data_IF_100259533335
#
_entry.id   IF_100259533335
#
_cell.length_a   1.000
_cell.length_b   1.000
_cell.length_c   1.000
_cell.angle_alpha   90.00
_cell.angle_beta   90.00
_cell.angle_gamma   90.00
#
_symmetry.space_group_name_H-M   'P 1'
#
loop_
_entity.id
_entity.type
_entity.pdbx_description
1 polymer ?
2 water ?
#
# COMPACT_ATOMS: atom_id res chain seq x y z
N UNK A 4 18.38 2.76 14.50
CA UNK A 4 16.92 2.88 14.52
C UNK A 4 16.24 1.53 14.28
N UNK A 5 14.96 1.44 14.60
CA UNK A 5 14.20 0.20 14.45
C UNK A 5 13.18 0.36 13.33
N UNK A 6 13.29 -0.49 12.31
CA UNK A 6 12.45 -0.36 11.13
C UNK A 6 11.01 -0.76 11.41
N UNK A 7 10.79 -1.60 12.41
CA UNK A 7 9.48 -2.13 12.70
C UNK A 7 9.59 -3.54 13.25
N UNK A 8 8.46 -4.24 13.37
CA UNK A 8 7.12 -3.80 12.96
C UNK A 8 6.49 -2.82 13.93
N UNK A 9 5.64 -1.96 13.38
CA UNK A 9 4.83 -1.02 14.14
C UNK A 9 3.37 -1.39 13.96
N UNK A 10 2.59 -1.19 15.01
CA UNK A 10 1.19 -1.58 14.99
C UNK A 10 0.34 -0.56 14.24
N UNK A 11 -0.85 -0.97 13.79
CA UNK A 11 -1.74 -0.04 13.08
C UNK A 11 -1.93 1.27 13.83
N UNK A 12 -1.87 2.38 13.10
CA UNK A 12 -1.91 3.70 13.71
C UNK A 12 -2.18 4.74 12.63
N UNK A 13 -2.31 6.00 13.06
CA UNK A 13 -2.47 7.14 12.18
C UNK A 13 -1.38 8.15 12.47
N UNK A 14 -0.79 8.73 11.42
CA UNK A 14 0.23 9.77 11.54
C UNK A 14 0.42 10.41 10.17
N UNK A 15 1.15 11.53 10.12
CA UNK A 15 1.47 12.11 8.82
C UNK A 15 2.91 11.78 8.46
N UNK A 16 3.15 10.87 7.52
CA UNK A 16 4.50 10.40 7.28
C UNK A 16 5.34 11.49 6.63
N UNK A 17 6.61 11.59 7.01
CA UNK A 17 7.52 12.49 6.29
C UNK A 17 7.76 11.98 4.88
N UNK A 18 8.24 12.88 4.03
CA UNK A 18 8.64 12.50 2.69
C UNK A 18 9.89 11.62 2.74
N UNK A 19 10.08 10.85 1.68
CA UNK A 19 11.28 10.05 1.45
C UNK A 19 11.40 8.84 2.37
N UNK A 20 10.27 8.32 2.84
CA UNK A 20 10.23 7.06 3.57
C UNK A 20 9.16 6.15 2.99
N UNK A 21 9.53 4.90 2.72
CA UNK A 21 8.57 3.87 2.36
C UNK A 21 7.90 3.34 3.61
N UNK A 22 6.58 3.20 3.55
CA UNK A 22 5.84 2.41 4.53
C UNK A 22 5.53 1.07 3.89
N UNK A 23 6.01 0.00 4.50
CA UNK A 23 5.88 -1.35 3.98
C UNK A 23 4.86 -2.08 4.84
N UNK A 24 3.72 -2.43 4.25
CA UNK A 24 2.57 -2.95 4.98
C UNK A 24 2.52 -4.46 4.85
N UNK A 25 2.21 -5.13 5.95
CA UNK A 25 2.18 -6.59 6.00
C UNK A 25 0.83 -7.08 6.52
N UNK A 26 -0.22 -6.98 5.71
CA UNK A 26 -1.54 -7.47 6.12
C UNK A 26 -1.62 -8.99 6.12
N UNK A 27 -2.55 -9.49 6.93
CA UNK A 27 -2.78 -10.93 7.01
C UNK A 27 -3.93 -11.41 6.14
N UNK A 28 -4.98 -10.61 5.95
CA UNK A 28 -6.14 -11.06 5.19
C UNK A 28 -6.72 -9.89 4.40
N UNK A 29 -7.68 -10.21 3.54
CA UNK A 29 -8.29 -9.23 2.66
C UNK A 29 -8.97 -8.11 3.44
N UNK A 30 -9.02 -6.93 2.85
CA UNK A 30 -9.65 -5.77 3.44
C UNK A 30 -8.89 -4.50 3.09
N UNK A 31 -9.17 -3.42 3.82
CA UNK A 31 -8.42 -2.18 3.62
C UNK A 31 -7.07 -2.32 4.31
N UNK A 32 -6.00 -2.06 3.57
CA UNK A 32 -4.65 -2.17 4.13
C UNK A 32 -4.19 -0.87 4.77
N UNK A 33 -4.46 0.25 4.09
CA UNK A 33 -4.09 1.57 4.56
C UNK A 33 -4.89 2.58 3.78
N UNK A 34 -5.04 3.77 4.37
CA UNK A 34 -5.73 4.87 3.71
C UNK A 34 -4.97 6.15 4.03
N UNK A 35 -5.24 7.20 3.27
CA UNK A 35 -4.61 8.47 3.56
C UNK A 35 -5.34 9.59 2.86
N UNK A 36 -5.35 10.76 3.50
CA UNK A 36 -5.99 11.92 2.90
C UNK A 36 -5.20 13.18 3.23
N UNK A 37 -5.33 14.18 2.37
CA UNK A 37 -4.84 15.52 2.67
C UNK A 37 -5.96 16.44 3.11
N UNK A 38 -7.18 15.92 3.21
CA UNK A 38 -8.36 16.69 3.63
C UNK A 38 -8.68 17.85 2.69
N UNK A 39 -8.17 17.80 1.45
CA UNK A 39 -8.40 18.87 0.48
C UNK A 39 -8.85 18.33 -0.87
N UNK A 40 -8.03 17.49 -1.52
CA UNK A 40 -8.39 16.99 -2.83
C UNK A 40 -8.04 15.52 -3.06
N UNK A 41 -7.57 14.78 -2.05
CA UNK A 41 -7.27 13.37 -2.25
C UNK A 41 -7.69 12.55 -1.04
N UNK A 42 -8.42 11.47 -1.32
CA UNK A 42 -8.78 10.43 -0.35
C UNK A 42 -8.41 9.12 -1.01
N UNK A 43 -7.46 8.40 -0.41
CA UNK A 43 -6.74 7.32 -1.07
C UNK A 43 -6.71 6.09 -0.17
N UNK A 44 -6.66 4.91 -0.79
CA UNK A 44 -6.50 3.70 0.01
C UNK A 44 -5.91 2.60 -0.85
N UNK A 45 -5.41 1.56 -0.18
CA UNK A 45 -5.01 0.33 -0.84
C UNK A 45 -5.85 -0.79 -0.24
N UNK A 46 -6.50 -1.55 -1.11
CA UNK A 46 -7.30 -2.71 -0.73
C UNK A 46 -6.53 -3.98 -1.04
N UNK A 47 -6.85 -5.06 -0.32
CA UNK A 47 -6.27 -6.37 -0.56
C UNK A 47 -7.38 -7.37 -0.84
N UNK A 48 -7.22 -8.12 -1.93
CA UNK A 48 -8.14 -9.18 -2.33
C UNK A 48 -7.35 -10.47 -2.41
N UNK A 49 -7.86 -11.53 -1.78
CA UNK A 49 -7.21 -12.82 -1.75
C UNK A 49 -7.28 -13.48 -3.13
N UNK A 50 -6.50 -14.54 -3.37
CA UNK A 50 -6.58 -15.24 -4.65
C UNK A 50 -7.97 -15.82 -4.90
N UNK A 51 -8.28 -16.00 -6.18
CA UNK A 51 -9.41 -16.81 -6.61
C UNK A 51 -10.74 -16.19 -6.21
N UNK A 52 -10.97 -14.95 -6.62
CA UNK A 52 -12.19 -14.21 -6.29
C UNK A 52 -12.84 -13.74 -7.59
N UNK A 53 -14.03 -14.25 -7.88
CA UNK A 53 -14.79 -13.75 -9.02
C UNK A 53 -15.35 -12.37 -8.70
N UNK A 54 -15.65 -11.62 -9.75
CA UNK A 54 -16.14 -10.25 -9.59
C UNK A 54 -17.26 -10.19 -8.56
N UNK A 55 -17.08 -9.35 -7.55
CA UNK A 55 -17.95 -9.30 -6.39
C UNK A 55 -17.91 -7.90 -5.81
N UNK A 56 -19.04 -7.46 -5.28
CA UNK A 56 -19.08 -6.17 -4.60
C UNK A 56 -18.83 -6.41 -3.12
N UNK A 57 -17.77 -5.80 -2.59
CA UNK A 57 -17.43 -5.89 -1.18
C UNK A 57 -17.57 -4.52 -0.52
N UNK A 58 -17.77 -4.54 0.79
CA UNK A 58 -17.93 -3.33 1.57
C UNK A 58 -16.62 -3.02 2.29
N UNK A 59 -16.19 -1.77 2.23
CA UNK A 59 -14.97 -1.31 2.87
C UNK A 59 -15.27 -0.05 3.65
N UNK A 60 -14.70 0.05 4.85
CA UNK A 60 -14.76 1.26 5.65
C UNK A 60 -13.59 2.14 5.23
N UNK A 61 -13.87 3.20 4.50
CA UNK A 61 -12.86 4.17 4.08
C UNK A 61 -13.19 5.50 4.74
N UNK A 62 -12.30 5.94 5.63
CA UNK A 62 -12.48 7.22 6.32
C UNK A 62 -13.80 7.28 7.08
N UNK A 63 -14.25 6.13 7.60
CA UNK A 63 -15.49 6.06 8.34
C UNK A 63 -16.73 5.85 7.51
N UNK A 64 -16.62 5.94 6.18
CA UNK A 64 -17.77 5.76 5.30
C UNK A 64 -17.85 4.33 4.83
N UNK A 65 -19.08 3.85 4.66
CA UNK A 65 -19.35 2.52 4.13
C UNK A 65 -19.33 2.62 2.62
N UNK A 66 -18.35 1.98 1.97
CA UNK A 66 -18.13 2.12 0.53
C UNK A 66 -18.19 0.74 -0.11
N UNK A 67 -19.11 0.57 -1.06
CA UNK A 67 -19.20 -0.67 -1.81
C UNK A 67 -18.35 -0.55 -3.06
N UNK A 68 -17.45 -1.51 -3.27
CA UNK A 68 -16.51 -1.50 -4.37
C UNK A 68 -16.53 -2.87 -5.03
N UNK A 69 -16.63 -2.90 -6.36
CA UNK A 69 -16.58 -4.16 -7.09
C UNK A 69 -15.13 -4.53 -7.36
N UNK A 70 -14.74 -5.71 -6.92
CA UNK A 70 -13.36 -6.18 -7.01
C UNK A 70 -13.37 -7.58 -7.60
N UNK A 71 -12.21 -7.98 -8.12
CA UNK A 71 -12.02 -9.35 -8.57
C UNK A 71 -10.54 -9.66 -8.47
N UNK A 72 -10.22 -10.94 -8.35
CA UNK A 72 -8.83 -11.38 -8.45
C UNK A 72 -8.84 -12.71 -9.18
N UNK A 73 -8.48 -12.67 -10.45
CA UNK A 73 -8.47 -13.86 -11.30
C UNK A 73 -7.22 -14.71 -11.12
N UNK A 74 -6.26 -14.27 -10.31
CA UNK A 74 -5.08 -15.08 -10.09
C UNK A 74 -5.41 -16.26 -9.19
N UNK A 75 -4.90 -17.44 -9.56
CA UNK A 75 -5.11 -18.63 -8.76
C UNK A 75 -4.17 -18.69 -7.56
N UNK A 76 -3.07 -17.95 -7.60
CA UNK A 76 -1.99 -18.15 -6.65
C UNK A 76 -1.52 -16.89 -5.95
N UNK A 77 -1.86 -15.71 -6.44
CA UNK A 77 -1.33 -14.48 -5.90
C UNK A 77 -2.44 -13.60 -5.37
N UNK A 78 -2.11 -12.84 -4.33
CA UNK A 78 -2.97 -11.82 -3.76
C UNK A 78 -2.93 -10.55 -4.62
N UNK A 79 -3.96 -9.73 -4.50
CA UNK A 79 -4.09 -8.55 -5.34
C UNK A 79 -4.29 -7.32 -4.47
N UNK A 80 -3.32 -6.41 -4.51
CA UNK A 80 -3.47 -5.09 -3.91
C UNK A 80 -4.02 -4.15 -4.97
N UNK A 81 -4.99 -3.32 -4.57
CA UNK A 81 -5.64 -2.39 -5.48
C UNK A 81 -5.55 -0.99 -4.89
N UNK A 82 -4.91 -0.08 -5.62
CA UNK A 82 -4.90 1.33 -5.24
C UNK A 82 -6.22 1.97 -5.66
N UNK A 83 -6.88 2.66 -4.74
CA UNK A 83 -8.11 3.38 -5.04
C UNK A 83 -7.99 4.83 -4.60
N UNK A 84 -8.71 5.71 -5.29
CA UNK A 84 -8.72 7.11 -4.88
C UNK A 84 -9.92 7.85 -5.41
N UNK A 85 -10.25 8.93 -4.71
CA UNK A 85 -11.19 9.93 -5.20
C UNK A 85 -10.56 11.30 -5.01
N UNK A 86 -11.12 12.29 -5.71
CA UNK A 86 -10.53 13.63 -5.72
C UNK A 86 -11.48 14.70 -5.20
N UNK A 87 -12.58 14.30 -4.59
CA UNK A 87 -13.52 15.23 -3.99
C UNK A 87 -14.31 14.47 -2.94
N UNK A 88 -14.90 15.22 -2.02
CA UNK A 88 -15.62 14.62 -0.90
C UNK A 88 -16.71 13.67 -1.38
N UNK A 89 -17.48 14.06 -2.39
CA UNK A 89 -18.57 13.23 -2.89
C UNK A 89 -18.22 12.47 -4.15
N UNK A 90 -16.95 12.47 -4.55
CA UNK A 90 -16.54 11.74 -5.73
C UNK A 90 -16.55 10.23 -5.53
N UNK A 91 -16.50 9.52 -6.65
CA UNK A 91 -16.44 8.07 -6.61
C UNK A 91 -14.99 7.62 -6.49
N UNK A 92 -14.78 6.54 -5.73
CA UNK A 92 -13.48 5.88 -5.75
C UNK A 92 -13.31 5.14 -7.06
N UNK A 93 -12.12 5.26 -7.66
CA UNK A 93 -11.79 4.48 -8.84
C UNK A 93 -10.50 3.72 -8.56
N UNK A 94 -10.38 2.56 -9.21
CA UNK A 94 -9.21 1.71 -9.06
C UNK A 94 -8.13 2.14 -10.05
N UNK A 95 -6.92 2.30 -9.54
CA UNK A 95 -5.77 2.68 -10.35
C UNK A 95 -4.79 1.51 -10.43
N UNK A 96 -3.60 1.65 -9.84
CA UNK A 96 -2.60 0.60 -9.96
C UNK A 96 -2.97 -0.67 -9.21
N UNK A 97 -2.42 -1.78 -9.68
CA UNK A 97 -2.57 -3.06 -9.01
C UNK A 97 -1.20 -3.69 -8.79
N UNK A 98 -1.12 -4.51 -7.75
CA UNK A 98 0.09 -5.24 -7.39
C UNK A 98 -0.33 -6.67 -7.12
N UNK A 99 0.16 -7.60 -7.94
CA UNK A 99 -0.20 -9.01 -7.88
C UNK A 99 0.96 -9.71 -7.19
N UNK A 100 0.72 -10.30 -6.02
CA UNK A 100 1.79 -10.56 -5.06
C UNK A 100 1.71 -11.94 -4.42
N UNK A 101 2.85 -12.62 -4.38
CA UNK A 101 3.00 -13.84 -3.58
C UNK A 101 3.49 -13.56 -2.16
N UNK A 102 3.90 -12.33 -1.87
CA UNK A 102 4.50 -11.99 -0.58
C UNK A 102 3.53 -11.31 0.38
N UNK A 103 2.39 -10.82 -0.12
CA UNK A 103 1.40 -10.12 0.70
C UNK A 103 1.96 -8.83 1.32
N UNK A 104 2.87 -8.17 0.61
CA UNK A 104 3.43 -6.90 1.04
C UNK A 104 3.15 -5.83 0.01
N UNK A 105 2.81 -4.63 0.47
CA UNK A 105 2.71 -3.48 -0.41
C UNK A 105 3.41 -2.32 0.27
N UNK A 106 3.61 -1.23 -0.48
CA UNK A 106 4.38 -0.13 0.08
C UNK A 106 4.04 1.17 -0.64
N UNK A 107 4.18 2.28 0.10
CA UNK A 107 3.92 3.61 -0.43
C UNK A 107 4.95 4.59 0.10
N UNK A 108 5.24 5.63 -0.68
CA UNK A 108 6.21 6.64 -0.27
C UNK A 108 5.88 7.96 -0.96
N UNK A 109 6.03 9.06 -0.22
CA UNK A 109 5.90 10.41 -0.78
C UNK A 109 7.29 10.92 -1.16
N UNK A 110 7.44 11.38 -2.40
CA UNK A 110 8.73 11.90 -2.84
C UNK A 110 8.51 12.88 -3.98
N UNK A 111 9.09 14.07 -3.85
CA UNK A 111 9.07 15.06 -4.92
C UNK A 111 7.68 15.52 -5.33
N UNK A 112 6.73 15.53 -4.41
CA UNK A 112 5.36 15.85 -4.71
C UNK A 112 4.55 14.69 -5.24
N UNK A 113 5.20 13.59 -5.61
CA UNK A 113 4.52 12.42 -6.14
C UNK A 113 4.29 11.39 -5.03
N UNK A 114 3.34 10.49 -5.28
CA UNK A 114 3.07 9.37 -4.39
C UNK A 114 3.43 8.10 -5.14
N UNK A 115 4.34 7.31 -4.58
CA UNK A 115 4.80 6.08 -5.21
C UNK A 115 4.18 4.89 -4.52
N UNK A 116 3.76 3.91 -5.32
CA UNK A 116 3.40 2.59 -4.82
C UNK A 116 4.07 1.56 -5.73
N UNK A 117 4.08 0.33 -5.28
CA UNK A 117 4.56 -0.76 -6.13
C UNK A 117 3.41 -1.30 -6.97
N UNK A 118 3.70 -1.57 -8.24
CA UNK A 118 2.71 -2.17 -9.12
C UNK A 118 3.39 -3.24 -9.97
N UNK A 119 2.56 -4.07 -10.60
CA UNK A 119 3.07 -5.15 -11.40
C UNK A 119 2.84 -6.49 -10.75
N UNK A 120 3.68 -7.47 -11.06
CA UNK A 120 3.52 -8.84 -10.59
C UNK A 120 4.83 -9.28 -9.95
N UNK A 121 4.78 -9.70 -8.69
CA UNK A 121 6.00 -10.18 -8.05
C UNK A 121 6.52 -11.40 -8.81
N UNK A 122 7.85 -11.60 -8.86
CA UNK A 122 8.91 -10.85 -8.19
C UNK A 122 9.46 -9.69 -9.02
N UNK A 123 8.68 -9.11 -9.93
CA UNK A 123 9.13 -8.03 -10.79
C UNK A 123 8.32 -6.75 -10.61
N UNK A 124 7.70 -6.57 -9.45
CA UNK A 124 6.97 -5.34 -9.16
C UNK A 124 7.95 -4.17 -9.00
N UNK A 125 7.51 -2.99 -9.43
CA UNK A 125 8.35 -1.81 -9.45
C UNK A 125 7.60 -0.62 -8.88
N UNK A 126 8.30 0.34 -8.28
CA UNK A 126 7.65 1.60 -7.90
C UNK A 126 7.17 2.37 -9.12
N UNK A 127 5.99 2.96 -8.99
CA UNK A 127 5.43 3.80 -10.03
C UNK A 127 4.81 5.01 -9.35
N UNK A 128 4.87 6.15 -10.02
CA UNK A 128 4.47 7.42 -9.43
C UNK A 128 3.05 7.81 -9.82
N UNK A 129 2.29 8.29 -8.84
CA UNK A 129 1.10 9.09 -9.09
C UNK A 129 1.51 10.55 -9.02
N UNK A 130 1.11 11.33 -10.04
CA UNK A 130 1.63 12.69 -10.16
C UNK A 130 0.54 13.68 -10.53
N UNK A 131 -0.72 13.36 -10.25
CA UNK A 131 -1.85 14.20 -10.64
C UNK A 131 -2.02 15.42 -9.76
N UNK A 132 -1.39 15.45 -8.59
CA UNK A 132 -1.40 16.60 -7.69
C UNK A 132 -0.15 16.50 -6.83
N UNK A 133 0.02 17.45 -5.92
CA UNK A 133 1.10 17.36 -4.94
C UNK A 133 0.57 16.58 -3.74
N UNK A 134 1.17 15.42 -3.48
CA UNK A 134 0.71 14.50 -2.44
C UNK A 134 1.46 14.65 -1.12
N UNK A 135 2.31 15.67 -0.99
CA UNK A 135 3.24 15.73 0.14
C UNK A 135 2.52 15.79 1.50
N UNK A 136 1.32 16.36 1.55
CA UNK A 136 0.61 16.52 2.82
C UNK A 136 -0.37 15.39 3.13
N UNK A 137 -0.44 14.34 2.31
CA UNK A 137 -1.35 13.23 2.58
C UNK A 137 -0.88 12.47 3.82
N UNK A 138 -1.80 12.23 4.75
CA UNK A 138 -1.50 11.46 5.95
C UNK A 138 -1.65 9.96 5.68
N UNK A 139 -1.55 9.15 6.73
CA UNK A 139 -1.79 7.72 6.60
C UNK A 139 -2.50 7.21 7.85
N UNK A 140 -3.38 6.25 7.64
CA UNK A 140 -3.82 5.35 8.70
C UNK A 140 -3.54 3.94 8.20
N UNK A 141 -2.72 3.20 8.93
CA UNK A 141 -2.42 1.83 8.58
C UNK A 141 -3.36 0.89 9.32
N UNK A 142 -3.77 -0.17 8.64
CA UNK A 142 -4.62 -1.21 9.22
C UNK A 142 -3.91 -2.55 9.32
N UNK A 143 -2.60 -2.56 9.12
CA UNK A 143 -1.78 -3.75 9.27
C UNK A 143 -0.47 -3.30 9.90
N UNK A 144 0.24 -4.26 10.48
CA UNK A 144 1.60 -3.98 10.94
C UNK A 144 2.44 -3.50 9.77
N UNK A 145 3.42 -2.65 10.05
CA UNK A 145 4.18 -2.03 8.98
C UNK A 145 5.60 -1.72 9.40
N UNK A 146 6.43 -1.47 8.40
CA UNK A 146 7.84 -1.14 8.56
C UNK A 146 8.12 0.17 7.86
N UNK A 147 9.19 0.83 8.28
CA UNK A 147 9.57 2.14 7.75
C UNK A 147 10.98 2.01 7.19
N UNK A 148 11.14 2.30 5.90
CA UNK A 148 12.41 2.14 5.20
C UNK A 148 12.69 3.42 4.43
N UNK A 149 13.87 3.99 4.64
CA UNK A 149 14.22 5.24 3.98
C UNK A 149 14.38 5.03 2.47
N UNK A 150 14.13 6.11 1.72
CA UNK A 150 14.37 6.07 0.28
C UNK A 150 15.80 5.70 -0.06
N UNK A 151 16.76 6.11 0.79
CA UNK A 151 18.15 5.71 0.58
C UNK A 151 18.31 4.19 0.60
N UNK A 152 17.42 3.49 1.29
CA UNK A 152 17.42 2.03 1.35
C UNK A 152 16.31 1.42 0.51
N UNK A 153 15.91 2.09 -0.57
CA UNK A 153 14.82 1.60 -1.42
C UNK A 153 15.08 0.20 -1.95
N UNK A 154 16.34 -0.16 -2.20
CA UNK A 154 16.63 -1.50 -2.69
C UNK A 154 16.14 -2.55 -1.71
N UNK A 155 16.21 -2.27 -0.42
CA UNK A 155 15.71 -3.21 0.57
C UNK A 155 14.20 -3.34 0.47
N UNK A 156 13.50 -2.22 0.29
CA UNK A 156 12.05 -2.27 0.14
C UNK A 156 11.65 -3.05 -1.10
N UNK A 157 12.34 -2.82 -2.22
CA UNK A 157 12.06 -3.56 -3.45
C UNK A 157 12.23 -5.05 -3.23
N UNK A 158 13.32 -5.45 -2.57
CA UNK A 158 13.58 -6.87 -2.35
C UNK A 158 12.51 -7.50 -1.47
N UNK A 159 12.10 -6.82 -0.40
CA UNK A 159 11.06 -7.38 0.47
C UNK A 159 9.73 -7.50 -0.27
N UNK A 160 9.31 -6.44 -0.96
CA UNK A 160 8.03 -6.47 -1.68
C UNK A 160 7.99 -7.64 -2.65
N UNK A 161 9.10 -7.90 -3.32
CA UNK A 161 9.13 -8.91 -4.38
C UNK A 161 9.45 -10.31 -3.89
N UNK A 162 10.16 -10.45 -2.78
CA UNK A 162 10.65 -11.76 -2.35
C UNK A 162 10.24 -12.14 -0.94
N UNK A 163 9.77 -11.20 -0.13
CA UNK A 163 9.27 -11.53 1.18
C UNK A 163 10.06 -10.88 2.30
N UNK A 164 9.45 -10.79 3.47
CA UNK A 164 10.12 -10.27 4.64
C UNK A 164 11.01 -11.36 5.22
N UNK A 165 12.04 -10.99 5.98
CA UNK A 165 12.80 -12.01 6.71
C UNK A 165 11.92 -12.70 7.74
N UNK A 166 12.27 -13.92 8.15
CA UNK A 166 11.44 -14.63 9.14
C UNK A 166 11.52 -14.05 10.54
N UNK A 167 12.41 -13.10 10.80
CA UNK A 167 12.58 -12.49 12.11
C UNK A 167 12.50 -10.97 11.95
N UNK A 168 12.37 -10.28 13.09
CA UNK A 168 12.12 -8.84 13.09
C UNK A 168 13.41 -8.06 13.34
N UNK A 169 14.32 -8.18 12.37
CA UNK A 169 15.61 -7.48 12.39
C UNK A 169 15.90 -6.87 11.03
N UNK A 170 14.88 -6.28 10.40
CA UNK A 170 15.03 -5.83 9.02
C UNK A 170 16.12 -4.78 8.86
N UNK A 171 16.38 -3.97 9.89
CA UNK A 171 17.44 -2.97 9.79
C UNK A 171 18.76 -3.58 9.35
N UNK A 172 19.01 -4.83 9.72
CA UNK A 172 20.30 -5.45 9.46
C UNK A 172 20.24 -6.57 8.43
N UNK A 173 19.07 -6.90 7.90
CA UNK A 173 18.90 -8.08 7.04
C UNK A 173 18.63 -7.65 5.61
N UNK A 174 19.57 -7.94 4.72
CA UNK A 174 19.46 -7.57 3.32
C UNK A 174 20.23 -8.58 2.48
N UNK A 175 19.72 -8.86 1.28
CA UNK A 175 20.38 -9.82 0.41
C UNK A 175 21.70 -9.24 -0.11
N UNK A 176 22.72 -10.10 -0.33
CA UNK A 176 23.95 -9.61 -0.97
C UNK A 176 23.69 -9.06 -2.37
#
# INVERSE_FOLDING_TARGET
MEPTLDGPYQPTSFNPPINYWLLLSPTNAGVVMQGTNNTNRWLATLLVEPNVESTTRNYNLFGSSVDITVENTSSDKWKFIDVGKTSLNGSYVQHGTLISSTKLCAAMKHGGNLYTFSGTTPNALPKAYSTTNFDSVNVTTFADFYIISRDNEQKCRQYVNNGLPPIQNTRNLEAP
#
